data_IF_943784147943
#
_entry.id   IF_943784147943
#
_cell.length_a   1.000
_cell.length_b   1.000
_cell.length_c   1.000
_cell.angle_alpha   90.00
_cell.angle_beta   90.00
_cell.angle_gamma   90.00
#
_symmetry.space_group_name_H-M   'P 1'
#
loop_
_entity.id
_entity.type
_entity.pdbx_description
1 polymer ?
#
# COMPACT_ATOMS: atom_id res chain seq x y z
N UNK A 1 -42.93 -10.67 11.37
CA UNK A 1 -42.29 -11.41 10.78
C UNK A 1 -43.32 -12.02 9.27
N UNK A 2 -44.40 -12.06 8.50
CA UNK A 2 -45.63 -12.08 7.50
C UNK A 2 -44.63 -11.36 6.25
N UNK A 3 -44.34 -9.67 6.74
CA UNK A 3 -44.31 -8.79 5.48
C UNK A 3 -42.53 -8.85 5.23
N UNK A 4 -41.74 -9.18 6.43
CA UNK A 4 -40.45 -9.28 6.11
C UNK A 4 -40.11 -10.65 5.01
N UNK A 5 -40.69 -11.42 5.07
CA UNK A 5 -40.87 -12.29 4.05
C UNK A 5 -41.40 -12.41 2.51
N UNK A 6 -42.26 -11.80 2.59
CA UNK A 6 -42.50 -11.06 1.25
C UNK A 6 -41.22 -10.12 0.40
N UNK A 7 -40.86 -9.24 0.92
CA UNK A 7 -39.64 -8.34 0.71
C UNK A 7 -38.50 -9.59 0.22
N UNK A 8 -38.27 -10.25 1.09
CA UNK A 8 -37.20 -11.32 1.20
C UNK A 8 -37.44 -12.31 -0.40
N UNK A 9 -38.42 -12.57 -0.78
CA UNK A 9 -39.08 -13.41 -2.25
C UNK A 9 -38.52 -11.83 -2.72
N UNK A 10 -39.07 -11.17 -3.10
CA UNK A 10 -38.45 -10.13 -3.71
C UNK A 10 -37.06 -9.96 -4.33
N UNK A 11 -36.19 -9.76 -3.42
CA UNK A 11 -34.56 -10.14 -3.13
C UNK A 11 -33.97 -11.11 -3.79
N UNK A 12 -34.55 -12.43 -3.56
CA UNK A 12 -34.64 -13.42 -4.33
C UNK A 12 -34.92 -13.85 -5.66
N UNK A 13 -36.12 -13.31 -6.13
CA UNK A 13 -36.29 -13.50 -7.26
C UNK A 13 -35.80 -12.09 -8.14
N UNK A 14 -35.14 -11.47 -7.92
CA UNK A 14 -34.15 -10.52 -8.32
C UNK A 14 -32.39 -11.28 -8.37
N UNK A 15 -32.05 -12.02 -7.20
CA UNK A 15 -31.22 -12.41 -7.52
C UNK A 15 -31.30 -13.63 -8.25
N UNK A 16 -32.40 -14.12 -8.83
CA UNK A 16 -32.50 -15.59 -9.64
C UNK A 16 -32.36 -14.90 -11.20
N UNK A 17 -33.27 -13.54 -11.56
CA UNK A 17 -33.15 -12.84 -12.56
C UNK A 17 -31.62 -12.37 -13.29
N UNK A 18 -30.51 -12.06 -12.00
CA UNK A 18 -29.60 -11.94 -12.19
C UNK A 18 -28.25 -12.71 -12.69
N UNK A 19 -28.38 -13.59 -11.85
CA UNK A 19 -28.05 -15.31 -12.31
C UNK A 19 -27.90 -16.09 -13.51
N UNK A 20 -29.37 -15.66 -13.98
CA UNK A 20 -29.92 -16.35 -14.97
C UNK A 20 -29.18 -15.81 -16.46
N UNK A 21 -28.84 -14.45 -16.53
CA UNK A 21 -28.49 -13.30 -17.62
C UNK A 21 -26.88 -13.84 -17.90
N UNK A 22 -26.83 -14.38 -18.92
CA UNK A 22 -24.93 -15.16 -19.63
C UNK A 22 -24.60 -13.48 -19.21
N UNK A 23 -25.00 -12.20 -19.52
CA UNK A 23 -24.00 -11.29 -18.89
C UNK A 23 -23.21 -11.70 -17.43
N UNK A 24 -23.77 -11.85 -16.40
CA UNK A 24 -23.42 -12.68 -15.22
C UNK A 24 -21.94 -13.19 -14.84
N UNK A 25 -22.25 -14.29 -15.84
CA UNK A 25 -21.48 -15.34 -16.40
C UNK A 25 -20.14 -14.59 -16.67
N UNK A 26 -20.30 -14.00 -17.63
CA UNK A 26 -19.49 -12.85 -18.88
C UNK A 26 -18.42 -12.51 -17.71
N UNK A 27 -19.42 -11.62 -16.77
CA UNK A 27 -18.65 -10.78 -15.83
C UNK A 27 -18.24 -11.59 -14.61
N UNK A 28 -18.23 -12.96 -14.10
CA UNK A 28 -17.50 -13.39 -13.51
C UNK A 28 -16.09 -13.86 -13.78
N UNK A 29 -16.27 -14.33 -15.17
CA UNK A 29 -15.18 -14.65 -15.95
C UNK A 29 -14.12 -13.83 -16.65
N UNK A 30 -14.60 -12.57 -16.56
CA UNK A 30 -13.70 -11.08 -16.73
C UNK A 30 -12.98 -11.08 -15.35
N UNK A 31 -13.69 -11.02 -14.03
CA UNK A 31 -13.23 -11.05 -12.89
C UNK A 31 -11.71 -11.79 -12.67
N UNK A 32 -12.29 -13.33 -12.98
CA UNK A 32 -11.19 -14.14 -12.69
C UNK A 32 -10.16 -14.04 -13.90
N UNK A 33 -10.37 -13.53 -15.25
CA UNK A 33 -9.14 -12.76 -15.74
C UNK A 33 -8.59 -11.50 -15.58
N UNK A 34 -9.31 -10.80 -15.02
CA UNK A 34 -8.56 -9.66 -14.12
C UNK A 34 -7.95 -10.04 -13.37
N UNK A 35 -8.22 -11.11 -12.22
CA UNK A 35 -7.48 -11.42 -11.21
C UNK A 35 -5.99 -12.23 -11.72
N UNK A 36 -6.12 -12.95 -12.40
CA UNK A 36 -5.09 -13.88 -13.46
C UNK A 36 -4.12 -12.97 -14.12
N UNK A 37 -4.85 -11.93 -14.76
CA UNK A 37 -4.02 -10.62 -15.31
C UNK A 37 -2.95 -9.99 -14.22
N UNK A 38 -3.60 -9.56 -13.28
CA UNK A 38 -2.97 -8.77 -12.15
C UNK A 38 -1.76 -9.99 -11.72
N UNK A 39 -2.05 -10.93 -11.29
CA UNK A 39 -0.88 -11.93 -11.23
C UNK A 39 0.08 -12.14 -12.55
N UNK A 40 -0.46 -12.17 -13.53
CA UNK A 40 0.60 -12.03 -14.33
C UNK A 40 1.34 -10.98 -14.27
N UNK A 41 1.06 -9.74 -13.81
CA UNK A 41 1.88 -8.26 -14.14
C UNK A 41 2.61 -8.86 -13.06
N UNK A 42 2.36 -9.18 -11.57
CA UNK A 42 3.08 -8.77 -10.56
C UNK A 42 4.06 -9.96 -11.23
N UNK A 43 4.29 -11.09 -11.43
CA UNK A 43 5.23 -12.04 -12.23
C UNK A 43 6.11 -11.93 -12.93
N UNK A 44 5.84 -10.58 -14.02
CA UNK A 44 6.34 -10.19 -15.00
C UNK A 44 7.32 -8.73 -14.15
N UNK A 45 6.89 -8.29 -12.89
CA UNK A 45 7.26 -6.97 -12.18
C UNK A 45 8.49 -8.23 -11.41
N UNK A 46 8.50 -8.86 -10.50
CA UNK A 46 9.12 -10.29 -10.27
C UNK A 46 10.31 -10.55 -11.21
N UNK A 47 10.08 -10.77 -12.16
CA UNK A 47 11.08 -10.92 -13.22
C UNK A 47 12.23 -9.56 -13.74
N UNK A 48 11.44 -8.54 -13.91
CA UNK A 48 12.27 -7.03 -14.40
C UNK A 48 13.12 -7.01 -13.19
N UNK A 49 12.58 -6.94 -11.59
CA UNK A 49 13.22 -7.07 -10.32
C UNK A 49 14.15 -7.77 -10.15
N UNK A 50 13.94 -9.07 -10.04
CA UNK A 50 15.17 -9.92 -10.31
C UNK A 50 16.02 -9.59 -10.99
N UNK A 51 15.42 -9.12 -12.50
CA UNK A 51 17.09 -8.99 -13.21
C UNK A 51 17.31 -7.83 -13.78
N UNK A 52 16.57 -6.83 -13.34
CA UNK A 52 17.30 -5.74 -12.94
C UNK A 52 18.08 -5.24 -11.40
N UNK A 53 18.47 -5.82 -10.66
CA UNK A 53 18.71 -5.89 -9.42
C UNK A 53 20.49 -6.67 -10.42
N UNK A 54 20.99 -5.54 -10.93
CA UNK A 54 22.53 -5.41 -10.92
C UNK A 54 23.09 -6.07 -9.70
N UNK A 55 23.28 -7.02 -9.60
CA UNK A 55 23.97 -7.84 -8.26
C UNK A 55 25.44 -7.58 -8.89
N UNK A 56 26.40 -7.16 -8.51
CA UNK A 56 27.68 -6.81 -9.06
C UNK A 56 28.61 -8.26 -8.67
N UNK A 57 28.84 -8.91 -9.86
CA UNK A 57 29.82 -10.13 -9.49
C UNK A 57 30.96 -9.84 -8.63
N UNK A 58 31.29 -10.75 -7.95
CA UNK A 58 32.92 -10.76 -7.22
C UNK A 58 33.43 -9.86 -8.14
N UNK A 59 34.02 -10.81 -9.41
CA UNK A 59 34.86 -10.24 -10.22
C UNK A 59 34.72 -8.84 -11.03
N UNK A 60 33.31 -8.52 -10.83
CA UNK A 60 33.21 -7.06 -11.23
C UNK A 60 33.36 -5.66 -10.20
N UNK A 61 33.14 -6.78 -9.36
CA UNK A 61 33.58 -5.47 -7.57
C UNK A 61 35.22 -5.54 -8.02
N UNK A 62 36.17 -6.75 -8.34
CA UNK A 62 37.72 -6.89 -8.28
C UNK A 62 37.91 -5.98 -9.65
N UNK A 63 36.96 -5.63 -10.51
CA UNK A 63 37.84 -5.06 -11.81
C UNK A 63 37.54 -3.53 -11.54
N UNK A 64 36.53 -3.45 -10.76
CA UNK A 64 36.06 -2.03 -10.56
C UNK A 64 36.71 -0.93 -9.67
N UNK A 65 37.49 -1.94 -8.27
CA UNK A 65 38.31 -1.77 -7.73
C UNK A 65 40.09 -1.58 -7.98
N UNK A 66 40.16 -2.13 -9.32
CA UNK A 66 41.75 -2.22 -10.01
C UNK A 66 41.42 -0.91 -10.97
N UNK A 67 40.13 -0.79 -12.11
CA UNK A 67 39.99 0.27 -12.45
C UNK A 67 40.21 1.59 -11.35
N UNK A 68 39.65 1.62 -10.06
CA UNK A 68 39.23 2.68 -9.08
C UNK A 68 40.90 3.27 -8.99
N UNK A 69 41.56 2.24 -8.60
CA UNK A 69 43.25 1.45 -8.36
C UNK A 69 43.96 2.57 -9.05
N UNK A 70 44.11 2.28 -10.63
CA UNK A 70 44.65 2.41 -11.90
C UNK A 70 44.09 4.33 -12.11
N UNK A 71 42.94 4.70 -12.00
CA UNK A 71 42.42 6.29 -11.90
C UNK A 71 43.60 6.93 -11.07
N UNK A 72 43.58 6.47 -9.81
CA UNK A 72 44.03 7.54 -8.59
C UNK A 72 45.43 7.59 -8.71
N UNK A 73 46.34 6.08 -9.19
CA UNK A 73 47.59 6.63 -9.29
C UNK A 73 47.95 7.78 -10.79
N UNK A 74 46.99 7.43 -11.83
CA UNK A 74 47.26 8.13 -12.75
C UNK A 74 46.68 9.93 -13.17
N UNK A 75 45.62 9.84 -12.14
CA UNK A 75 45.16 11.08 -11.62
C UNK A 75 45.95 12.28 -11.05
N UNK A 76 45.98 11.26 -9.71
CA UNK A 76 46.73 11.84 -8.70
C UNK A 76 46.18 12.98 -8.22
N UNK A 77 44.83 12.99 -7.96
CA UNK A 77 43.64 14.35 -7.19
C UNK A 77 44.13 14.48 -5.66
N UNK A 78 43.38 15.26 -5.49
CA UNK A 78 43.80 15.24 -3.87
C UNK A 78 43.40 14.24 -2.91
N UNK A 79 44.30 14.01 -2.35
CA UNK A 79 43.83 12.47 -1.17
C UNK A 79 44.23 10.95 -1.83
N UNK A 80 44.43 11.36 -2.65
CA UNK A 80 44.73 9.54 -3.73
C UNK A 80 45.15 8.84 -3.00
N UNK A 81 46.66 9.13 -2.24
CA UNK A 81 47.40 7.96 -1.66
C UNK A 81 46.46 6.70 -0.87
N UNK A 82 45.67 7.83 0.45
CA UNK A 82 44.37 7.32 1.07
C UNK A 82 43.48 5.92 -0.12
N UNK A 83 43.16 6.51 -0.83
CA UNK A 83 42.61 5.86 -1.70
C UNK A 83 43.05 4.77 -2.44
N UNK A 84 44.21 4.83 -2.74
CA UNK A 84 45.32 3.73 -3.08
C UNK A 84 45.62 2.78 -2.31
N UNK A 85 45.70 3.16 -0.84
CA UNK A 85 45.97 2.26 0.30
C UNK A 85 44.46 1.52 0.28
N UNK A 86 43.54 1.87 0.41
CA UNK A 86 41.92 1.21 0.76
C UNK A 86 41.96 0.24 -0.58
N UNK A 87 41.99 0.99 -1.53
CA UNK A 87 41.54 -0.13 -2.97
C UNK A 87 42.55 -1.32 -2.86
N UNK A 88 43.87 -1.64 -2.69
CA UNK A 88 44.91 -2.24 -2.71
C UNK A 88 44.54 -3.01 -1.31
N UNK A 89 44.36 -2.59 0.15
CA UNK A 89 44.05 -3.33 0.84
C UNK A 89 42.61 -4.30 0.78
N UNK A 90 41.59 -3.81 0.02
CA UNK A 90 40.43 -4.30 -0.11
C UNK A 90 40.76 -5.61 -0.92
N UNK A 91 41.70 -5.38 -2.27
CA UNK A 91 42.64 -6.31 -2.95
C UNK A 91 43.39 -7.20 -2.89
N UNK A 92 44.00 -7.14 -1.48
CA UNK A 92 44.95 -8.20 -1.27
C UNK A 92 43.97 -8.83 0.20
N UNK A 93 42.89 -8.73 0.37
CA UNK A 93 42.63 -9.51 1.44
C UNK A 93 40.88 -9.63 1.15
N UNK A 94 40.50 -9.53 -0.14
CA UNK A 94 39.62 -10.38 -0.63
C UNK A 94 38.01 -9.27 -0.25
N UNK A 95 37.91 -8.51 -0.27
CA UNK A 95 37.02 -7.46 0.40
C UNK A 95 36.41 -6.63 -0.73
N UNK A 96 35.74 -7.48 -1.34
CA UNK A 96 35.08 -7.11 -2.52
C UNK A 96 33.49 -7.27 -2.20
N UNK A 97 32.71 -8.09 -1.30
CA UNK A 97 31.31 -7.95 -1.02
C UNK A 97 30.83 -6.48 -0.19
N UNK A 98 30.03 -5.32 -0.28
CA UNK A 98 29.80 -4.64 0.59
C UNK A 98 28.93 -4.88 1.53
N UNK A 99 29.87 -5.21 2.35
CA UNK A 99 29.61 -5.31 4.47
C UNK A 99 30.11 -4.57 4.97
N UNK A 100 29.85 -4.44 6.01
CA UNK A 100 30.46 -3.80 7.35
C UNK A 100 32.17 -3.29 7.12
N UNK A 101 32.42 -4.31 6.50
CA UNK A 101 34.32 -4.63 6.06
C UNK A 101 34.15 -3.39 5.01
N UNK A 102 33.64 -3.27 4.05
CA UNK A 102 33.93 -2.11 3.47
C UNK A 102 34.17 -0.54 3.94
N UNK A 103 33.18 -0.61 4.21
CA UNK A 103 32.50 0.92 5.80
C UNK A 103 33.78 1.07 6.20
N UNK A 104 34.19 -0.42 7.11
CA UNK A 104 35.39 -0.24 8.09
C UNK A 104 36.67 0.41 7.26
N UNK A 105 37.10 -0.36 6.29
CA UNK A 105 38.34 -0.23 5.68
C UNK A 105 38.36 1.60 5.29
N UNK A 106 37.23 2.07 4.86
CA UNK A 106 37.11 3.18 4.46
C UNK A 106 37.54 4.28 5.79
N UNK A 107 36.64 4.14 6.75
CA UNK A 107 37.16 4.68 7.66
C UNK A 107 38.37 4.71 8.00
N UNK A 108 38.95 3.51 8.00
CA UNK A 108 40.81 3.49 8.70
C UNK A 108 41.50 4.16 7.78
N UNK A 109 41.33 4.38 6.44
CA UNK A 109 42.14 4.79 5.75
C UNK A 109 41.77 6.42 5.51
N UNK A 110 40.71 6.97 5.78
CA UNK A 110 40.46 8.44 5.21
C UNK A 110 40.45 8.77 7.20
N UNK A 111 39.63 8.38 7.74
CA UNK A 111 39.28 9.24 9.21
C UNK A 111 39.54 8.79 10.40
N UNK A 112 40.65 7.78 10.36
CA UNK A 112 41.40 7.30 11.68
C UNK A 112 42.92 7.83 11.42
N UNK A 113 42.91 9.19 12.20
CA UNK A 113 44.38 9.43 12.38
C UNK A 113 45.72 9.11 13.13
N UNK A 114 45.35 7.59 14.03
CA UNK A 114 46.09 6.88 15.21
C UNK A 114 46.25 6.09 14.47
N UNK A 115 48.00 5.75 13.98
CA UNK A 115 48.61 4.82 13.49
C UNK A 115 48.19 3.59 13.84
N UNK A 116 48.54 3.16 15.50
CA UNK A 116 48.50 1.88 16.25
C UNK A 116 46.57 1.34 16.47
N UNK A 117 45.97 2.67 16.08
CA UNK A 117 44.53 2.56 16.67
C UNK A 117 43.81 1.48 14.42
N UNK A 118 44.73 2.24 13.86
CA UNK A 118 44.59 2.26 12.60
C UNK A 118 44.90 0.66 11.91
N UNK A 119 45.98 -0.09 12.67
CA UNK A 119 46.74 -0.88 12.93
C UNK A 119 45.70 -2.17 13.31
N UNK A 120 45.08 -1.69 14.42
CA UNK A 120 44.11 -2.27 15.63
C UNK A 120 43.58 -3.06 14.55
N UNK A 121 42.53 -2.11 13.83
CA UNK A 121 41.14 -2.06 12.75
C UNK A 121 41.27 -2.87 11.62
N UNK A 122 42.74 -2.87 10.73
CA UNK A 122 42.94 -3.69 9.98
C UNK A 122 43.08 -4.96 10.16
N UNK A 123 43.15 -5.41 11.84
CA UNK A 123 43.95 -7.12 11.92
C UNK A 123 42.27 -7.68 12.50
N UNK A 124 41.05 -6.13 12.48
CA UNK A 124 39.83 -6.95 13.76
C UNK A 124 39.49 -7.20 11.81
N UNK A 125 39.25 -6.29 11.00
CA UNK A 125 38.68 -6.35 9.54
C UNK A 125 39.11 -7.98 9.08
N UNK A 126 40.42 -7.88 8.75
CA UNK A 126 40.56 -9.38 8.23
C UNK A 126 40.35 -10.80 9.13
N UNK A 127 39.99 -10.76 10.00
CA UNK A 127 39.96 -11.22 11.67
C UNK A 127 38.19 -11.96 11.36
N UNK A 128 37.57 -10.87 10.57
CA UNK A 128 36.04 -10.30 10.75
C UNK A 128 35.53 -10.21 12.32
N UNK A 129 36.43 -9.51 12.51
CA UNK A 129 36.13 -9.10 13.91
C UNK A 129 34.98 -7.67 13.92
N UNK A 130 33.70 -7.90 13.76
CA UNK A 130 32.96 -6.40 13.74
C UNK A 130 32.68 -6.05 15.11
N UNK A 131 33.38 -6.74 16.42
CA UNK A 131 32.77 -6.24 17.37
C UNK A 131 34.05 -5.22 17.61
N UNK A 132 34.98 -5.31 17.73
CA UNK A 132 35.80 -4.61 17.70
C UNK A 132 36.28 -3.20 16.68
N UNK A 133 35.60 -3.54 15.56
CA UNK A 133 35.43 -2.37 14.82
C UNK A 133 33.80 -1.71 15.62
N UNK A 134 33.38 -1.82 15.50
CA UNK A 134 31.46 -1.20 16.65
C UNK A 134 32.15 -1.01 17.55
N UNK A 135 33.25 -1.06 18.26
CA UNK A 135 33.67 -0.87 20.12
C UNK A 135 34.26 0.53 19.31
N UNK A 136 35.39 0.65 18.72
CA UNK A 136 36.18 1.22 18.16
C UNK A 136 35.42 2.65 17.86
N UNK A 137 34.19 2.90 16.83
CA UNK A 137 33.21 3.29 16.74
C UNK A 137 32.77 4.22 18.20
N UNK A 138 32.30 3.72 18.79
CA UNK A 138 31.75 3.86 20.04
C UNK A 138 32.40 5.20 20.84
N UNK A 139 34.13 4.36 20.52
CA UNK A 139 34.97 5.09 21.56
C UNK A 139 35.41 6.05 20.66
N UNK A 140 35.71 6.39 19.55
CA UNK A 140 36.05 7.40 18.58
C UNK A 140 35.27 8.48 18.16
N UNK A 141 34.15 8.16 17.98
CA UNK A 141 33.47 9.17 17.33
C UNK A 141 32.42 9.89 18.56
N UNK A 142 33.03 10.91 18.63
CA UNK A 142 32.02 12.00 19.58
C UNK A 142 30.94 12.69 19.04
N UNK A 143 31.22 12.63 17.82
CA UNK A 143 30.27 13.30 16.34
C UNK A 143 29.40 12.67 15.50
N UNK A 144 29.43 11.12 15.48
CA UNK A 144 28.37 10.47 15.15
C UNK A 144 27.05 10.91 15.49
N UNK A 145 25.89 11.05 14.81
CA UNK A 145 24.48 11.05 15.59
C UNK A 145 24.38 9.89 16.67
N UNK A 146 23.95 10.39 18.04
CA UNK A 146 23.51 9.82 19.07
C UNK A 146 22.80 8.40 18.84
N UNK A 147 22.14 8.52 17.50
CA UNK A 147 21.26 6.86 17.19
C UNK A 147 22.30 6.06 16.09
N UNK A 148 23.63 6.14 15.11
CA UNK A 148 24.45 5.61 14.88
C UNK A 148 25.38 4.79 15.86
N UNK A 149 25.44 5.52 17.15
CA UNK A 149 26.23 5.15 18.69
C UNK A 149 25.42 4.35 19.27
N UNK A 150 23.66 3.98 18.93
CA UNK A 150 22.61 3.34 19.90
C UNK A 150 22.99 1.79 18.67
N UNK A 151 23.27 1.94 17.21
CA UNK A 151 23.12 0.64 16.64
C UNK A 151 24.44 -0.10 16.97
N UNK A 152 25.32 0.37 16.95
CA UNK A 152 26.81 -0.62 17.51
C UNK A 152 26.72 -1.15 18.60
N UNK A 153 26.28 -0.46 19.48
CA UNK A 153 25.90 -0.82 21.01
C UNK A 153 25.04 -1.41 20.94
N UNK A 154 23.65 -2.07 20.46
CA UNK A 154 22.83 -2.70 20.32
C UNK A 154 23.52 -4.03 19.74
N UNK A 155 24.15 -4.33 18.54
CA UNK A 155 24.93 -4.90 18.04
C UNK A 155 25.66 -5.70 18.80
N UNK A 156 26.50 -5.27 19.41
CA UNK A 156 27.44 -5.71 20.54
C UNK A 156 26.62 -6.55 21.63
N UNK A 157 25.40 -5.85 22.50
CA UNK A 157 25.21 -6.24 23.62
C UNK A 157 24.70 -7.15 22.97
N UNK A 158 23.65 -7.71 21.75
CA UNK A 158 23.04 -9.05 21.15
C UNK A 158 23.78 -10.13 20.44
N UNK A 159 25.12 -9.73 20.54
CA UNK A 159 25.78 -10.34 19.24
C UNK A 159 25.12 -10.58 17.95
N UNK A 160 24.68 -9.24 17.82
CA UNK A 160 24.39 -8.96 16.06
C UNK A 160 25.52 -8.76 15.37
N UNK A 161 25.96 -9.71 14.00
CA UNK A 161 26.63 -9.24 13.00
C UNK A 161 25.94 -8.35 12.26
N UNK A 162 26.56 -7.36 11.77
CA UNK A 162 25.63 -6.54 10.92
C UNK A 162 26.31 -7.00 9.34
N UNK A 163 24.73 -7.89 9.33
CA UNK A 163 24.70 -8.49 8.43
C UNK A 163 23.43 -7.74 8.18
N UNK A 164 22.80 -7.33 6.25
CA UNK A 164 22.11 -6.92 5.27
C UNK A 164 20.62 -7.86 5.51
N UNK A 165 21.38 -9.25 5.16
CA UNK A 165 20.18 -10.25 5.09
C UNK A 165 19.50 -10.81 6.36
N UNK A 166 19.84 -9.92 7.62
CA UNK A 166 19.48 -10.73 8.60
C UNK A 166 18.23 -9.36 9.06
N UNK A 167 16.84 -10.25 9.59
CA UNK A 167 15.94 -9.75 9.55
C UNK A 167 16.06 -8.48 10.62
N UNK A 168 16.63 -9.03 12.25
CA UNK A 168 17.26 -8.21 13.05
C UNK A 168 17.40 -6.95 12.80
N UNK A 169 19.07 -7.27 12.19
CA UNK A 169 19.99 -6.30 12.05
C UNK A 169 19.21 -5.17 10.97
N UNK A 170 18.44 -5.40 9.95
CA UNK A 170 17.72 -4.63 9.34
C UNK A 170 16.99 -3.55 10.02
N UNK A 171 15.95 -4.02 10.70
CA UNK A 171 15.02 -3.52 11.60
C UNK A 171 15.55 -3.03 12.58
N UNK A 172 17.02 -3.07 13.38
CA UNK A 172 17.56 -2.28 14.02
C UNK A 172 18.48 -1.06 13.45
N UNK A 173 18.92 -1.39 12.08
CA UNK A 173 19.75 -0.29 11.29
C UNK A 173 18.01 0.30 10.60
N UNK A 174 16.92 0.47 10.91
CA UNK A 174 15.69 1.15 10.33
C UNK A 174 15.60 2.04 11.59
N UNK A 175 15.40 1.26 12.83
CA UNK A 175 15.23 2.61 13.96
C UNK A 175 16.50 3.00 14.20
N UNK A 176 17.87 2.78 13.93
CA UNK A 176 18.44 3.98 14.24
C UNK A 176 18.62 5.27 13.29
N UNK A 177 18.43 5.05 11.68
CA UNK A 177 18.06 5.71 10.84
C UNK A 177 16.65 6.75 11.25
N UNK A 178 15.56 6.06 11.51
CA UNK A 178 14.06 6.39 11.97
C UNK A 178 14.44 7.71 13.19
N UNK A 179 15.34 6.93 14.34
CA UNK A 179 15.60 7.86 15.34
C UNK A 179 16.22 9.39 15.26
N UNK A 180 17.49 8.96 13.81
CA UNK A 180 18.32 10.19 13.54
C UNK A 180 17.60 10.81 12.77
N UNK A 181 16.56 10.90 12.08
CA UNK A 181 15.93 11.56 11.25
C UNK A 181 15.30 12.23 12.06
N UNK A 182 14.32 11.59 13.61
CA UNK A 182 13.35 11.94 14.08
C UNK A 182 14.26 13.42 14.88
N UNK A 183 15.33 12.83 15.21
CA UNK A 183 15.73 14.44 16.24
C UNK A 183 16.20 14.94 15.39
N UNK A 184 16.80 14.97 14.12
CA UNK A 184 16.83 16.31 13.28
C UNK A 184 15.76 16.70 12.82
N UNK A 185 14.37 16.32 12.97
CA UNK A 185 13.26 17.23 12.65
C UNK A 185 12.73 18.01 14.15
N UNK A 186 12.83 17.29 15.21
CA UNK A 186 13.17 17.84 16.77
C UNK A 186 13.63 18.96 16.63
N UNK A 187 15.12 19.09 16.19
CA UNK A 187 15.92 20.20 16.11
C UNK A 187 15.72 21.27 15.47
N UNK A 188 15.56 21.14 13.91
CA UNK A 188 14.60 21.96 12.90
C UNK A 188 13.49 22.59 14.10
N UNK A 189 12.69 22.07 14.47
CA UNK A 189 11.46 22.66 15.13
C UNK A 189 11.75 23.62 16.17
N UNK A 190 12.90 23.00 16.98
CA UNK A 190 13.36 23.60 17.72
C UNK A 190 13.78 25.17 17.54
N UNK A 191 14.46 25.02 16.23
CA UNK A 191 15.16 26.46 15.66
C UNK A 191 14.03 27.15 15.26
N UNK A 192 12.88 26.85 15.29
CA UNK A 192 11.64 27.36 14.42
C UNK A 192 11.06 27.23 12.87
N UNK A 193 11.87 26.25 12.36
CA UNK A 193 11.57 25.43 10.85
C UNK A 193 10.18 24.70 10.75
N UNK A 194 9.36 25.18 10.07
CA UNK A 194 7.96 24.23 9.57
C UNK A 194 8.50 23.22 9.52
N UNK A 195 8.21 21.94 9.97
CA UNK A 195 8.10 20.75 9.55
C UNK A 195 6.72 19.84 9.23
N UNK A 196 6.61 18.87 8.01
CA UNK A 196 5.13 18.32 7.73
C UNK A 196 4.89 17.42 9.27
N UNK A 197 3.89 17.98 9.80
CA UNK A 197 3.07 17.42 11.15
C UNK A 197 2.92 15.83 10.40
N UNK A 198 2.84 15.75 9.18
CA UNK A 198 2.45 14.10 8.93
C UNK A 198 3.36 13.45 8.94
N UNK A 199 5.00 13.82 8.35
CA UNK A 199 5.75 13.04 8.31
C UNK A 199 6.52 12.89 9.80
N UNK A 200 6.33 13.95 10.45
CA UNK A 200 6.83 14.13 12.05
C UNK A 200 5.63 12.91 12.37
N UNK A 201 4.75 13.43 12.62
CA UNK A 201 3.73 12.06 13.14
C UNK A 201 4.36 10.51 12.61
N UNK A 202 4.51 9.80 11.43
CA UNK A 202 4.90 8.82 11.04
C UNK A 202 5.57 8.76 11.51
N UNK A 203 7.17 9.51 11.16
CA UNK A 203 8.45 9.05 12.07
C UNK A 203 8.47 8.83 13.10
N UNK A 204 7.43 8.94 14.10
CA UNK A 204 7.51 8.91 15.73
C UNK A 204 7.12 7.73 15.77
N UNK A 205 5.76 7.29 15.09
CA UNK A 205 4.92 6.16 15.16
C UNK A 205 6.09 4.77 14.61
N UNK A 206 6.71 5.23 13.95
CA UNK A 206 7.86 4.08 13.14
C UNK A 206 8.50 3.83 14.38
N UNK A 207 9.46 4.67 14.93
CA UNK A 207 10.59 4.62 16.26
C UNK A 207 9.62 3.86 16.91
N UNK A 208 8.06 4.00 17.49
CA UNK A 208 7.28 3.84 18.38
C UNK A 208 8.02 2.03 18.14
N UNK A 209 7.30 1.93 16.74
CA UNK A 209 7.06 0.31 16.12
C UNK A 209 8.05 -0.80 16.03
N UNK A 210 9.20 -0.12 15.54
CA UNK A 210 10.70 -0.93 15.45
C UNK A 210 10.92 -1.06 16.57
N UNK A 211 10.82 0.02 17.59
CA UNK A 211 11.73 -0.64 19.46
C UNK A 211 10.69 -1.76 19.95
N UNK A 212 9.00 -1.44 19.71
CA UNK A 212 8.44 -2.22 20.47
C UNK A 212 8.37 -3.85 19.56
N UNK A 213 8.97 -3.89 18.09
CA UNK A 213 9.09 -5.09 17.55
C UNK A 213 10.41 -5.59 18.42
N UNK A 214 11.58 -4.97 18.04
CA UNK A 214 12.85 -5.01 18.42
C UNK A 214 12.41 -6.35 19.73
N UNK A 215 12.35 -5.40 20.66
CA UNK A 215 12.10 -5.81 22.60
C UNK A 215 11.12 -6.47 22.18
N UNK A 216 10.66 -7.37 21.35
CA UNK A 216 9.81 -8.71 21.36
C UNK A 216 10.09 -9.50 20.19
N UNK A 217 11.11 -9.36 19.47
CA UNK A 217 12.04 -10.22 18.47
C UNK A 217 11.13 -10.56 17.35
N UNK A 218 10.53 -9.77 17.01
CA UNK A 218 9.54 -9.55 15.62
C UNK A 218 9.81 -9.07 14.56
N UNK A 219 10.49 -9.77 13.71
CA UNK A 219 11.26 -9.80 12.60
C UNK A 219 10.54 -9.38 11.52
N UNK A 220 9.25 -9.82 11.30
CA UNK A 220 8.47 -10.12 9.77
C UNK A 220 7.22 -9.14 10.56
N UNK A 221 6.79 -8.13 9.76
CA UNK A 221 5.47 -7.43 10.16
C UNK A 221 5.28 -7.20 8.66
N UNK A 222 3.48 -7.31 8.52
CA UNK A 222 2.87 -7.20 6.97
C UNK A 222 2.80 -5.62 6.68
N UNK A 223 3.04 -4.53 7.70
CA UNK A 223 3.47 -2.89 7.58
C UNK A 223 4.29 -2.39 6.26
N UNK A 224 5.63 -3.60 6.56
CA UNK A 224 6.46 -3.30 5.62
C UNK A 224 6.84 -4.01 4.38
N UNK A 225 5.57 -5.11 4.50
CA UNK A 225 5.64 -6.03 3.10
C UNK A 225 4.17 -5.64 2.49
N UNK A 226 4.12 -4.09 2.42
CA UNK A 226 3.04 -3.83 1.43
C UNK A 226 3.52 -2.77 0.25
N UNK A 227 2.35 -3.77 -1.23
CA UNK A 227 2.76 -2.60 -2.45
C UNK A 227 3.59 -3.55 -2.85
N UNK A 228 3.34 -4.44 -3.89
CA UNK A 228 4.53 -4.66 -4.74
C UNK A 228 5.24 -3.80 -5.92
N UNK A 229 4.57 -2.67 -5.63
CA UNK A 229 4.98 -1.76 -6.97
C UNK A 229 6.52 -0.50 -6.40
N UNK A 230 6.24 -0.75 -5.29
CA UNK A 230 7.52 0.27 -4.67
C UNK A 230 8.33 -0.54 -3.55
N UNK A 231 8.00 -1.71 -3.23
CA UNK A 231 8.82 -2.80 -2.40
C UNK A 231 10.29 -3.14 -2.90
N UNK A 232 10.35 -3.59 -3.79
CA UNK A 232 11.70 -4.10 -4.01
C UNK A 232 11.73 -5.46 -4.29
N UNK A 233 10.53 -6.09 -3.62
CA UNK A 233 10.29 -7.46 -3.06
C UNK A 233 9.07 -8.14 -3.61
N UNK A 234 9.19 -9.42 -4.36
CA UNK A 234 7.87 -10.35 -5.09
C UNK A 234 7.64 -10.85 -3.68
N UNK A 235 6.60 -10.81 -2.63
CA UNK A 235 6.23 -12.08 -2.19
C UNK A 235 4.90 -11.72 -1.45
N UNK A 236 4.11 -13.00 -0.48
CA UNK A 236 2.79 -13.66 -0.72
C UNK A 236 1.64 -12.27 -0.13
N UNK A 237 2.36 -11.34 0.73
CA UNK A 237 2.03 -10.34 1.60
C UNK A 237 2.14 -8.98 0.29
N UNK A 238 3.26 -8.71 -0.08
CA UNK A 238 3.30 -7.42 -0.90
C UNK A 238 2.22 -7.56 -1.83
N UNK A 239 2.02 -8.69 -2.44
CA UNK A 239 1.18 -8.85 -4.07
C UNK A 239 -0.35 -8.84 -3.21
N UNK A 240 -0.46 -9.55 -1.90
CA UNK A 240 -1.80 -9.64 -1.83
C UNK A 240 -2.32 -8.14 -0.84
N UNK A 241 -1.58 -7.75 -0.08
CA UNK A 241 -2.08 -6.20 0.39
C UNK A 241 -2.34 -5.05 -0.53
N UNK A 242 -2.33 -5.44 -1.65
CA UNK A 242 -2.08 -4.39 -2.91
C UNK A 242 -3.06 -4.96 -3.93
N UNK A 243 -3.41 -5.98 -4.00
CA UNK A 243 -5.03 -6.24 -4.71
C UNK A 243 -5.95 -6.19 -4.67
N UNK A 244 -6.58 -5.32 -3.61
CA UNK A 244 -7.30 -4.16 -3.86
C UNK A 244 -7.38 -3.71 -4.50
N UNK A 245 -6.62 -3.08 -5.25
CA UNK A 245 -6.73 -2.66 -6.54
C UNK A 245 -7.45 -2.97 -7.45
N UNK A 246 -7.42 -4.08 -7.53
CA UNK A 246 -8.60 -5.15 -8.74
C UNK A 246 -9.58 -4.90 -8.46
N UNK A 247 -10.12 -3.74 -7.56
CA UNK A 247 -11.54 -3.50 -6.99
C UNK A 247 -12.08 -2.64 -8.28
N UNK A 248 -11.02 -1.50 -8.69
CA UNK A 248 -11.70 -0.83 -10.31
C UNK A 248 -12.25 -1.18 -10.74
N UNK A 249 -12.06 -2.73 -11.43
CA UNK A 249 -12.52 -3.21 -12.40
C UNK A 249 -13.90 -3.69 -11.74
N UNK A 250 -13.78 -4.59 -10.75
CA UNK A 250 -15.35 -4.82 -10.20
C UNK A 250 -16.16 -3.64 -9.99
N UNK A 251 -15.71 -2.50 -9.51
CA UNK A 251 -16.53 -1.28 -9.55
C UNK A 251 -17.15 -1.16 -10.79
N UNK A 252 -16.43 -0.91 -11.72
CA UNK A 252 -16.78 -0.70 -13.36
C UNK A 252 -18.18 -1.94 -13.75
N UNK A 253 -17.83 -2.94 -13.49
CA UNK A 253 -18.90 -4.08 -13.84
C UNK A 253 -20.29 -3.88 -12.79
N UNK A 254 -19.75 -3.57 -11.38
CA UNK A 254 -21.34 -3.28 -10.61
C UNK A 254 -21.90 -2.10 -11.11
N UNK A 255 -21.06 -1.09 -11.58
CA UNK A 255 -21.44 0.18 -12.51
C UNK A 255 -22.63 -0.42 -13.58
N UNK A 256 -22.18 -1.37 -14.26
CA UNK A 256 -22.63 -1.88 -15.46
C UNK A 256 -24.07 -2.19 -15.01
N UNK A 257 -23.99 -3.42 -13.80
CA UNK A 257 -24.95 -3.97 -13.44
C UNK A 257 -26.16 -2.90 -12.77
N UNK A 258 -25.91 -1.61 -11.72
CA UNK A 258 -26.80 -0.86 -11.36
C UNK A 258 -27.59 -0.24 -12.35
N UNK A 259 -26.42 0.18 -13.24
CA UNK A 259 -26.83 1.25 -14.16
C UNK A 259 -27.86 0.86 -15.47
N UNK A 260 -28.04 -1.02 -15.50
CA UNK A 260 -28.63 -1.72 -16.59
C UNK A 260 -30.08 -1.84 -15.04
N UNK A 261 -29.87 -2.41 -14.23
CA UNK A 261 -31.16 -2.94 -13.25
C UNK A 261 -32.36 -2.46 -13.44
N UNK A 262 -32.62 -1.18 -13.66
CA UNK A 262 -33.88 -0.54 -13.88
C UNK A 262 -34.02 0.24 -15.09
N UNK A 263 -32.92 0.50 -15.95
CA UNK A 263 -32.97 1.39 -16.87
C UNK A 263 -33.21 0.13 -18.07
N UNK A 264 -32.97 -0.99 -17.75
CA UNK A 264 -33.16 -2.22 -19.02
C UNK A 264 -34.59 -2.57 -19.15
N UNK A 265 -35.74 -2.76 -18.21
CA UNK A 265 -37.11 -2.98 -18.03
C UNK A 265 -37.85 -1.85 -18.55
N UNK A 266 -36.91 -0.12 -18.42
CA UNK A 266 -37.87 0.79 -19.47
C UNK A 266 -38.00 0.54 -20.42
N UNK A 267 -36.41 0.31 -21.23
CA UNK A 267 -36.23 0.06 -22.58
C UNK A 267 -36.49 -1.56 -23.21
N UNK A 268 -36.86 -2.18 -22.25
CA UNK A 268 -37.35 -3.47 -23.63
C UNK A 268 -39.07 -3.10 -22.69
N UNK A 269 -39.88 -2.52 -22.04
CA UNK A 269 -41.42 -2.31 -21.98
C UNK A 269 -41.55 -3.47 -20.92
N UNK A 270 -40.13 -4.17 -20.02
CA UNK A 270 -40.97 -5.22 -19.34
C UNK A 270 -41.88 -5.01 -17.97
N UNK A 271 -41.59 -3.29 -17.66
CA UNK A 271 -41.78 -2.10 -16.52
C UNK A 271 -43.37 -2.53 -16.20
N UNK A 272 -44.08 -2.80 -17.67
CA UNK A 272 -45.77 -2.61 -17.32
C UNK A 272 -45.89 -3.92 -16.41
N UNK A 273 -45.38 -5.30 -17.08
CA UNK A 273 -45.81 -6.60 -16.24
C UNK A 273 -45.14 -6.58 -14.35
N UNK A 274 -43.72 -5.53 -14.14
CA UNK A 274 -43.77 -5.64 -12.94
C UNK A 274 -44.73 -4.93 -12.06
N UNK A 275 -45.36 -3.55 -12.92
CA UNK A 275 -46.21 -2.97 -12.15
C UNK A 275 -47.71 -3.46 -11.74
N UNK A 276 -47.79 -4.58 -12.27
CA UNK A 276 -49.11 -5.62 -12.34
C UNK A 276 -48.96 -6.56 -11.00
N UNK A 277 -47.96 -6.53 -10.29
CA UNK A 277 -47.74 -7.52 -9.21
C UNK A 277 -48.20 -6.67 -8.13
N UNK A 278 -49.12 -6.86 -7.33
CA UNK A 278 -49.14 -6.67 -6.53
C UNK A 278 -48.11 -6.01 -4.99
N UNK A 279 -47.03 -5.98 -5.23
CA UNK A 279 -45.88 -5.64 -4.48
C UNK A 279 -46.45 -3.65 -4.80
N UNK A 280 -45.75 -2.82 -3.73
CA UNK A 280 -45.68 -1.52 -3.68
C UNK A 280 -44.29 -1.35 -5.06
N UNK A 281 -44.14 -0.22 -5.70
CA UNK A 281 -43.11 0.27 -6.16
C UNK A 281 -42.12 0.17 -5.52
N UNK A 282 -42.15 0.82 -4.47
CA UNK A 282 -40.71 1.14 -4.04
C UNK A 282 -39.98 -0.09 -3.38
N UNK A 283 -40.89 -1.06 -3.06
CA UNK A 283 -40.68 -2.67 -2.49
C UNK A 283 -39.56 -3.12 -3.44
N UNK A 284 -40.39 -2.70 -4.84
CA UNK A 284 -39.52 -3.52 -6.16
C UNK A 284 -37.98 -2.57 -5.98
N UNK A 285 -38.12 -1.26 -6.40
CA UNK A 285 -37.00 -1.08 -6.15
C UNK A 285 -36.03 -1.08 -5.11
N UNK A 286 -36.52 -1.23 -3.70
CA UNK A 286 -35.72 -1.76 -2.70
C UNK A 286 -34.81 -2.76 -2.90
N UNK A 287 -35.66 -4.13 -3.44
CA UNK A 287 -35.44 -5.31 -3.65
C UNK A 287 -34.21 -5.01 -4.46
N UNK A 288 -34.37 -4.04 -5.93
CA UNK A 288 -33.38 -3.99 -6.64
C UNK A 288 -31.84 -4.06 -6.49
N UNK A 289 -32.28 -2.93 -5.39
CA UNK A 289 -31.06 -2.12 -4.98
C UNK A 289 -30.65 -3.21 -3.93
N UNK A 290 -30.69 -3.48 -2.68
CA UNK A 290 -30.82 -4.16 -2.25
C UNK A 290 -30.04 -5.43 -2.60
N UNK A 291 -30.27 -6.41 -4.10
CA UNK A 291 -29.74 -7.34 -4.48
C UNK A 291 -28.45 -6.66 -5.32
N UNK A 292 -28.55 -5.72 -5.95
CA UNK A 292 -27.10 -5.46 -6.82
C UNK A 292 -26.59 -4.72 -5.29
N UNK A 293 -26.42 -4.70 -4.55
CA UNK A 293 -25.51 -3.98 -3.50
C UNK A 293 -25.10 -5.31 -3.06
N UNK A 294 -25.76 -5.97 -2.50
CA UNK A 294 -25.12 -7.68 -1.91
C UNK A 294 -24.01 -8.57 -2.55
N UNK A 295 -24.75 -8.40 -3.92
CA UNK A 295 -24.21 -8.90 -5.26
C UNK A 295 -22.90 -8.43 -5.65
N UNK A 296 -22.52 -7.02 -5.42
CA UNK A 296 -21.48 -6.61 -5.11
C UNK A 296 -20.66 -7.01 -4.27
N UNK A 297 -20.89 -6.93 -3.04
CA UNK A 297 -19.88 -7.49 -1.53
C UNK A 297 -19.89 -8.82 -2.20
N UNK A 298 -20.89 -9.83 -2.37
CA UNK A 298 -20.46 -11.37 -2.74
C UNK A 298 -19.16 -11.11 -3.86
N UNK A 299 -19.17 -10.16 -5.00
CA UNK A 299 -18.30 -10.17 -6.08
C UNK A 299 -16.48 -9.88 -5.30
N UNK A 300 -16.68 -8.32 -4.17
CA UNK A 300 -16.08 -8.43 -3.68
C UNK A 300 -15.03 -9.59 -2.75
N UNK A 301 -16.08 -10.46 -2.01
CA UNK A 301 -15.59 -11.44 -1.24
C UNK A 301 -14.99 -12.39 -2.52
N UNK A 302 -15.69 -12.74 -3.45
CA UNK A 302 -15.09 -13.88 -3.98
C UNK A 302 -13.47 -13.25 -4.85
N UNK A 303 -13.01 -11.85 -5.16
CA UNK A 303 -12.20 -11.04 -5.65
C UNK A 303 -10.91 -11.30 -4.46
N UNK A 304 -11.63 -10.58 -3.02
CA UNK A 304 -10.70 -11.38 -2.24
C UNK A 304 -9.89 -12.54 -1.82
N UNK A 305 -10.80 -13.96 -2.06
CA UNK A 305 -10.23 -15.31 -1.62
C UNK A 305 -9.42 -15.27 -3.09
N UNK A 306 -10.06 -15.19 -4.36
CA UNK A 306 -8.94 -15.47 -5.77
C UNK A 306 -7.93 -14.63 -5.20
N UNK A 307 -7.67 -13.33 -4.76
CA UNK A 307 -6.61 -12.76 -4.73
C UNK A 307 -5.67 -13.14 -3.68
N UNK A 308 -6.21 -14.03 -2.56
CA UNK A 308 -5.40 -14.41 -1.64
C UNK A 308 -5.02 -15.83 -2.20
N UNK A 309 -5.75 -16.55 -3.16
CA UNK A 309 -5.24 -18.38 -3.22
C UNK A 309 -4.37 -18.14 -4.06
N UNK A 310 -4.54 -16.61 -5.20
CA UNK A 310 -3.64 -16.80 -5.92
C UNK A 310 -1.77 -15.95 -5.60
N UNK A 311 -2.01 -15.62 -4.66
CA UNK A 311 -0.73 -15.08 -3.58
C UNK A 311 -0.04 -16.15 -3.52
N UNK A 312 -1.01 -17.14 -2.74
CA UNK A 312 -0.16 -18.09 -2.22
C UNK A 312 0.38 -19.18 -3.31
N UNK A 313 -0.69 -19.55 -4.43
CA UNK A 313 0.24 -20.04 -6.01
C UNK A 313 1.35 -20.12 -6.01
N UNK A 314 1.47 -18.21 -6.02
CA UNK A 314 2.41 -17.92 -7.25
C UNK A 314 3.41 -17.09 -6.54
N UNK A 315 3.49 -16.70 -5.21
CA UNK A 315 4.45 -16.15 -4.11
C UNK A 315 4.68 -16.53 -2.76
N UNK A 316 4.48 -18.06 -2.96
CA UNK A 316 4.50 -18.77 -1.57
C UNK A 316 3.49 -18.64 -0.30
N UNK A 317 4.48 -19.53 0.83
CA UNK A 317 3.18 -19.46 1.77
C UNK A 317 4.09 -18.59 2.89
N UNK A 318 5.09 -18.09 2.50
CA UNK A 318 5.50 -17.73 3.92
C UNK A 318 5.10 -17.13 4.69
N UNK A 319 5.66 -16.62 5.94
CA UNK A 319 5.37 -16.22 7.41
C UNK A 319 3.01 -15.36 6.74
N UNK A 320 2.60 -16.77 6.28
CA UNK A 320 0.73 -16.85 6.58
C UNK A 320 0.37 -16.44 7.78
N UNK A 321 0.90 -16.45 8.76
CA UNK A 321 0.85 -16.28 10.16
C UNK A 321 1.05 -14.66 10.81
N UNK A 322 1.65 -14.02 9.89
CA UNK A 322 2.06 -12.58 10.40
C UNK A 322 0.72 -11.83 11.09
N UNK A 323 1.45 -10.79 11.58
CA UNK A 323 0.64 -9.81 12.00
C UNK A 323 0.97 -8.19 10.83
N UNK A 324 -0.01 -7.76 11.17
CA UNK A 324 0.15 -6.30 10.73
C UNK A 324 0.52 -5.56 12.08
N UNK A 325 1.46 -4.62 12.49
CA UNK A 325 1.72 -3.93 13.44
C UNK A 325 1.40 -2.50 12.74
N UNK A 326 0.55 -1.15 13.92
CA UNK A 326 0.37 0.22 13.98
C UNK A 326 0.50 0.61 15.13
N UNK A 327 0.98 2.11 15.04
CA UNK A 327 0.79 3.00 15.84
C UNK A 327 -0.65 3.62 16.12
N UNK A 328 -1.78 3.09 17.19
CA UNK A 328 -2.84 4.06 17.26
C UNK A 328 -2.85 4.32 19.21
N UNK A 329 -3.31 5.88 19.09
CA UNK A 329 -3.38 6.72 20.21
C UNK A 329 -1.72 6.74 20.75
N UNK A 330 -0.94 6.46 20.39
CA UNK A 330 0.54 6.40 20.73
C UNK A 330 0.68 5.20 21.70
N UNK A 331 -0.05 3.85 21.39
CA UNK A 331 0.58 2.72 21.16
C UNK A 331 0.48 1.97 20.14
N UNK A 332 1.29 0.26 20.34
CA UNK A 332 1.12 -0.25 19.38
C UNK A 332 0.17 -0.82 19.54
N UNK A 333 -0.13 -1.79 18.15
CA UNK A 333 -1.66 -2.72 17.99
C UNK A 333 -1.11 -3.19 16.92
N UNK A 334 -1.95 -4.91 17.23
CA UNK A 334 -1.58 -5.33 16.28
C UNK A 334 -2.86 -5.82 15.67
N UNK A 335 -3.16 -6.81 14.59
CA UNK A 335 -3.77 -7.26 13.84
C UNK A 335 -3.65 -8.52 12.94
N UNK A 336 -3.97 -9.78 12.37
CA UNK A 336 -3.42 -10.65 11.43
C UNK A 336 -3.85 -9.64 10.37
N UNK A 337 -2.88 -10.25 9.40
CA UNK A 337 -2.67 -9.54 8.21
C UNK A 337 -3.83 -9.78 7.16
N UNK A 338 -4.38 -11.12 6.82
CA UNK A 338 -5.65 -11.55 6.41
C UNK A 338 -6.60 -10.32 6.50
N UNK A 339 -7.28 -9.81 8.28
CA UNK A 339 -7.79 -9.27 8.45
C UNK A 339 -7.53 -7.67 7.93
N UNK A 340 -6.02 -7.31 8.38
CA UNK A 340 -5.66 -5.92 7.53
C UNK A 340 -5.94 -5.82 5.82
N UNK A 341 -5.74 -7.40 5.16
CA UNK A 341 -6.15 -6.44 3.83
C UNK A 341 -7.58 -6.78 2.99
N UNK A 342 -8.21 -7.59 4.68
CA UNK A 342 -9.76 -7.17 4.15
C UNK A 342 -10.38 -6.24 4.54
N UNK A 343 -10.33 -5.44 5.32
CA UNK A 343 -10.40 -3.89 5.91
C UNK A 343 -10.24 -3.52 4.79
N UNK A 344 -8.95 -3.29 4.06
CA UNK A 344 -8.36 -2.43 3.07
C UNK A 344 -9.69 -3.01 1.87
N UNK A 345 -9.81 -3.88 1.81
CA UNK A 345 -10.99 -4.08 0.69
C UNK A 345 -12.19 -3.86 0.75
N UNK A 346 -12.63 -3.33 2.23
CA UNK A 346 -14.09 -2.95 2.74
C UNK A 346 -13.76 -1.65 2.78
N UNK A 347 -13.01 -0.94 2.99
CA UNK A 347 -12.97 0.64 2.45
C UNK A 347 -12.67 0.93 1.07
N UNK A 348 -11.96 0.24 0.54
CA UNK A 348 -12.02 0.34 -0.86
C UNK A 348 -13.41 0.25 -1.62
N UNK A 349 -14.56 -0.94 -0.95
CA UNK A 349 -15.66 -1.04 -1.60
C UNK A 349 -16.81 0.25 -1.48
N UNK A 350 -16.45 0.97 -0.45
CA UNK A 350 -17.30 2.20 -0.07
C UNK A 350 -16.94 2.92 -1.95
N UNK A 351 -16.11 3.37 -2.56
CA UNK A 351 -16.14 3.69 -3.78
C UNK A 351 -17.00 2.93 -4.72
N UNK A 352 -16.94 1.81 -4.95
CA UNK A 352 -17.68 1.11 -5.44
C UNK A 352 -19.03 1.36 -5.31
N UNK A 353 -19.87 0.99 -3.88
CA UNK A 353 -20.76 1.62 -3.44
C UNK A 353 -21.93 2.15 -3.65
N UNK A 354 -20.73 3.78 -3.45
CA UNK A 354 -20.82 5.11 -3.87
C UNK A 354 -21.37 5.46 -5.59
N UNK A 355 -20.00 4.61 -6.00
CA UNK A 355 -20.94 4.93 -7.32
C UNK A 355 -21.46 3.97 -8.55
N UNK A 356 -21.96 2.97 -7.90
CA UNK A 356 -22.89 1.93 -8.16
C UNK A 356 -24.30 2.92 -7.85
N UNK A 357 -24.29 3.20 -6.81
CA UNK A 357 -25.70 4.18 -6.31
C UNK A 357 -25.87 5.13 -7.25
N UNK A 358 -24.88 6.02 -7.31
CA UNK A 358 -25.37 6.92 -8.38
C UNK A 358 -25.50 6.53 -9.92
N UNK A 359 -25.12 5.53 -10.64
CA UNK A 359 -25.35 4.57 -11.49
C UNK A 359 -26.78 4.04 -11.57
N UNK A 360 -27.37 3.58 -9.82
CA UNK A 360 -28.83 3.04 -10.15
C UNK A 360 -29.67 4.05 -9.32
N UNK A 361 -29.27 5.60 -9.42
CA UNK A 361 -30.07 6.73 -9.33
C UNK A 361 -30.53 6.82 -10.78
N UNK A 362 -29.27 7.39 -11.32
CA UNK A 362 -29.40 7.84 -13.32
C UNK A 362 -29.94 6.68 -13.81
N UNK A 363 -30.24 5.48 -13.68
CA UNK A 363 -30.99 4.18 -13.96
C UNK A 363 -32.36 3.88 -13.95
N UNK A 364 -32.60 4.60 -12.51
CA UNK A 364 -34.07 5.37 -12.48
C UNK A 364 -34.52 6.61 -12.63
N UNK A 365 -33.81 7.09 -13.06
CA UNK A 365 -34.21 8.46 -14.07
C UNK A 365 -34.03 8.71 -15.67
N UNK A 366 -33.30 7.24 -16.09
CA UNK A 366 -32.78 7.73 -17.71
C UNK A 366 -33.69 6.74 -18.22
N UNK A 367 -34.58 6.28 -19.41
CA UNK A 367 -35.05 5.22 -20.05
C UNK A 367 -33.50 4.66 -20.89
N UNK A 368 -32.03 4.85 -20.60
CA UNK A 368 -31.09 4.69 -21.41
C UNK A 368 -30.38 4.07 -20.61
N UNK A 369 -30.04 2.59 -20.81
CA UNK A 369 -28.95 2.05 -20.12
C UNK A 369 -27.75 2.49 -20.50
N UNK A 370 -27.21 2.58 -21.79
CA UNK A 370 -25.60 3.25 -21.62
C UNK A 370 -25.74 4.45 -20.99
N UNK A 371 -25.99 5.51 -21.15
CA UNK A 371 -26.33 6.62 -21.00
C UNK A 371 -25.54 6.31 -18.60
N UNK A 372 -26.83 5.93 -18.24
CA UNK A 372 -26.92 5.63 -16.94
C UNK A 372 -25.11 4.55 -16.66
N UNK A 373 -24.95 3.80 -17.15
CA UNK A 373 -23.76 2.90 -17.30
C UNK A 373 -22.55 3.97 -17.36
N UNK A 374 -22.38 4.40 -18.59
CA UNK A 374 -21.72 6.16 -19.23
C UNK A 374 -21.26 7.10 -18.41
N UNK A 375 -22.49 7.46 -17.14
CA UNK A 375 -22.05 8.58 -16.67
C UNK A 375 -21.36 7.83 -15.27
N UNK A 376 -22.44 7.10 -14.78
CA UNK A 376 -20.98 6.25 -13.59
C UNK A 376 -20.28 6.02 -13.91
N UNK A 377 -19.74 5.23 -14.82
CA UNK A 377 -18.38 5.07 -15.25
C UNK A 377 -17.51 6.20 -15.35
N UNK A 378 -17.85 6.57 -16.05
CA UNK A 378 -17.08 8.54 -15.88
C UNK A 378 -17.11 9.23 -14.61
N UNK A 379 -17.87 9.01 -13.86
CA UNK A 379 -17.82 9.83 -12.26
C UNK A 379 -16.65 8.94 -11.65
N UNK A 380 -16.21 7.41 -11.57
CA UNK A 380 -15.85 6.72 -10.98
C UNK A 380 -14.36 6.67 -11.63
N UNK A 381 -13.99 6.61 -12.39
CA UNK A 381 -12.82 6.93 -13.35
C UNK A 381 -11.93 8.09 -13.85
N UNK A 382 -12.47 9.45 -13.86
CA UNK A 382 -12.70 10.82 -13.99
C UNK A 382 -13.05 11.56 -12.57
N UNK A 383 -12.95 11.14 -11.28
CA UNK A 383 -12.90 11.47 -10.33
C UNK A 383 -12.33 12.32 -9.55
N UNK A 384 -11.31 11.20 -9.74
CA UNK A 384 -9.88 11.32 -8.58
C UNK A 384 -8.98 12.39 -9.57
N UNK A 385 -9.03 12.58 -11.04
CA UNK A 385 -8.66 13.97 -12.16
C UNK A 385 -9.23 14.95 -11.63
N UNK A 386 -10.59 15.17 -11.38
CA UNK A 386 -11.19 16.42 -10.90
C UNK A 386 -10.78 16.78 -9.52
N UNK A 387 -10.45 16.10 -8.87
CA UNK A 387 -9.55 16.45 -7.77
C UNK A 387 -8.66 16.42 -7.51
N UNK A 388 -7.75 15.92 -7.98
CA UNK A 388 -6.38 16.67 -8.28
C UNK A 388 -6.56 18.07 -9.33
N UNK A 389 -7.39 18.52 -10.18
CA UNK A 389 -7.36 19.90 -10.55
C UNK A 389 -7.63 21.05 -9.94
N UNK A 390 -8.86 20.33 -8.59
CA UNK A 390 -9.37 21.24 -7.59
C UNK A 390 -8.49 21.46 -6.86
N UNK A 391 -8.03 20.34 -6.47
CA UNK A 391 -6.67 20.85 -5.36
C UNK A 391 -5.17 21.86 -5.83
N UNK A 392 -4.90 21.32 -7.48
CA UNK A 392 -4.23 21.97 -7.72
C UNK A 392 -3.96 23.72 -7.64
N UNK A 393 -5.62 24.14 -8.01
CA UNK A 393 -6.18 25.20 -7.59
C UNK A 393 -6.20 25.79 -6.04
N UNK A 394 -6.53 24.94 -4.83
CA UNK A 394 -6.20 25.42 -3.93
C UNK A 394 -8.03 25.66 -4.04
N UNK A 395 -8.87 24.96 -4.57
CA UNK A 395 -10.54 25.09 -4.23
C UNK A 395 -10.44 24.27 -2.78
N UNK A 396 -10.85 25.19 -1.72
CA UNK A 396 -11.72 24.52 -0.23
C UNK A 396 -12.55 23.85 -0.85
N UNK A 397 -13.60 24.43 -1.02
CA UNK A 397 -15.02 24.28 -1.06
C UNK A 397 -15.21 21.88 -1.91
N UNK A 398 -14.39 22.25 -2.78
CA UNK A 398 -13.69 20.74 -3.28
C UNK A 398 -13.96 19.62 -2.61
N UNK A 399 -13.53 20.08 -0.56
CA UNK A 399 -13.82 18.78 0.00
C UNK A 399 -14.85 18.47 -0.14
N UNK A 400 -16.03 18.91 -0.21
CA UNK A 400 -17.59 17.90 -0.27
C UNK A 400 -17.79 17.33 -1.19
N UNK A 401 -17.20 17.86 -2.46
CA UNK A 401 -17.51 16.48 -3.34
C UNK A 401 -17.45 15.34 -3.02
N UNK A 402 -18.17 14.18 -3.60
CA UNK A 402 -18.31 12.71 -3.69
C UNK A 402 -16.81 12.15 -3.88
N UNK A 403 -16.02 12.66 -4.97
CA UNK A 403 -14.72 11.95 -5.86
C UNK A 403 -13.78 12.62 -4.23
N UNK A 404 -13.37 13.52 -3.48
CA UNK A 404 -12.79 14.03 -2.65
C UNK A 404 -12.59 13.01 -1.40
N UNK A 405 -13.49 12.22 -1.08
CA UNK A 405 -14.16 11.24 -0.32
C UNK A 405 -14.08 10.06 -0.29
N UNK A 406 -14.17 9.82 -1.80
CA UNK A 406 -14.32 8.35 -1.86
C UNK A 406 -12.81 7.44 -1.63
N UNK A 407 -11.92 7.55 -1.31
CA UNK A 407 -10.21 7.26 -1.41
C UNK A 407 -10.25 7.15 0.26
N UNK A 408 -10.93 6.13 1.02
CA UNK A 408 -10.92 5.68 2.27
C UNK A 408 -9.44 5.46 2.94
N UNK A 409 -8.41 4.72 2.14
CA UNK A 409 -7.52 4.22 2.68
C UNK A 409 -6.87 5.35 2.59
N UNK A 410 -6.48 6.20 1.51
CA UNK A 410 -5.64 7.28 1.41
C UNK A 410 -5.87 8.41 2.65
N UNK A 411 -7.35 8.92 2.78
CA UNK A 411 -7.52 9.52 3.75
C UNK A 411 -7.32 8.82 5.14
N UNK A 412 -7.42 7.79 5.87
CA UNK A 412 -6.80 6.89 6.73
C UNK A 412 -5.77 7.15 7.41
N UNK A 413 -4.41 7.09 6.23
CA UNK A 413 -3.22 7.03 6.18
C UNK A 413 -2.88 8.66 5.95
N UNK A 414 -3.88 9.59 6.29
CA UNK A 414 -3.50 11.16 6.47
C UNK A 414 -3.39 11.67 5.33
N UNK A 415 -3.03 11.10 4.14
CA UNK A 415 -2.67 11.39 2.56
C UNK A 415 -4.10 11.82 1.80
N UNK A 416 -5.10 12.99 2.68
CA UNK A 416 -6.15 13.27 2.15
C UNK A 416 -6.03 14.77 1.07
N UNK A 417 -6.76 15.19 0.27
CA UNK A 417 -6.49 15.98 -1.22
C UNK A 417 -6.53 17.40 -0.17
N UNK A 418 -7.57 17.69 0.35
CA UNK A 418 -7.79 18.72 0.90
C UNK A 418 -7.43 18.94 2.71
N UNK A 419 -7.03 19.67 3.29
CA UNK A 419 -7.16 20.12 4.40
C UNK A 419 -8.05 19.83 5.62
N UNK A 420 -8.22 18.64 6.62
CA UNK A 420 -8.72 18.66 7.67
C UNK A 420 -9.60 17.61 6.85
N UNK A 421 -9.73 16.73 5.98
CA UNK A 421 -10.21 15.25 5.68
C UNK A 421 -10.07 13.97 6.36
N UNK A 422 -11.00 13.99 7.51
CA UNK A 422 -10.45 13.01 8.53
C UNK A 422 -11.41 11.33 7.80
N UNK A 423 -11.45 10.16 8.36
CA UNK A 423 -12.29 9.28 7.61
C UNK A 423 -13.90 9.51 8.17
N UNK A 424 -14.10 10.47 9.55
CA UNK A 424 -15.44 10.68 9.82
C UNK A 424 -16.38 11.35 9.04
N UNK A 425 -15.27 12.56 8.75
CA UNK A 425 -15.55 13.57 7.79
C UNK A 425 -16.10 13.24 6.21
N UNK A 426 -15.11 12.33 5.70
CA UNK A 426 -15.31 11.73 4.29
C UNK A 426 -16.88 10.85 4.48
N UNK A 427 -16.92 9.87 5.28
CA UNK A 427 -17.88 9.22 5.45
C UNK A 427 -19.34 9.97 5.90
N UNK A 428 -19.31 11.02 6.46
CA UNK A 428 -20.34 11.80 6.43
C UNK A 428 -21.23 12.33 5.03
N UNK A 429 -20.16 12.98 4.45
CA UNK A 429 -19.82 13.47 3.29
C UNK A 429 -20.61 12.62 2.17
N UNK A 430 -20.42 11.25 2.56
CA UNK A 430 -20.33 10.23 1.43
C UNK A 430 -22.35 9.49 1.74
N UNK A 431 -22.42 9.77 3.13
CA UNK A 431 -23.85 9.71 3.53
C UNK A 431 -24.76 10.63 3.01
N UNK A 432 -24.44 11.77 2.84
CA UNK A 432 -25.17 12.82 2.18
C UNK A 432 -25.62 12.74 0.86
N UNK A 433 -24.25 12.13 -0.09
CA UNK A 433 -24.84 11.82 -1.23
C UNK A 433 -25.64 10.42 -1.44
N UNK A 434 -25.51 9.53 -0.66
CA UNK A 434 -26.05 8.04 -0.84
C UNK A 434 -27.27 8.47 -0.92
N UNK A 435 -27.63 9.43 0.61
CA UNK A 435 -29.08 9.50 0.77
C UNK A 435 -29.71 10.45 -0.34
N UNK A 436 -28.95 11.06 -1.14
CA UNK A 436 -29.75 12.59 -2.30
C UNK A 436 -30.18 11.11 -3.43
N UNK A 437 -28.96 10.26 -3.50
CA UNK A 437 -28.92 9.30 -4.64
C UNK A 437 -30.24 8.41 -4.28
N UNK A 438 -30.47 7.46 -3.07
CA UNK A 438 -31.55 6.70 -2.68
C UNK A 438 -32.63 8.12 -2.86
N UNK A 439 -32.30 8.94 -2.77
CA UNK A 439 -33.82 10.21 -3.22
C UNK A 439 -34.19 10.32 -4.39
N UNK A 440 -33.61 10.20 -5.21
CA UNK A 440 -33.46 10.36 -6.53
C UNK A 440 -34.00 9.37 -7.31
N UNK A 441 -33.25 8.08 -6.92
CA UNK A 441 -33.92 6.66 -7.56
C UNK A 441 -35.73 6.50 -7.12
N UNK A 442 -35.77 7.09 -5.74
CA UNK A 442 -37.26 6.41 -5.43
C UNK A 442 -38.41 7.82 -5.61
N UNK A 443 -37.96 8.95 -6.10
CA UNK A 443 -38.62 9.85 -7.00
C UNK A 443 -38.96 9.16 -8.49
N UNK A 444 -37.53 9.04 -9.36
CA UNK A 444 -37.78 8.51 -10.89
C UNK A 444 -38.50 7.33 -10.87
N UNK A 445 -38.35 6.83 -9.68
CA UNK A 445 -39.38 5.24 -10.16
C UNK A 445 -40.85 5.10 -9.41
N UNK A 446 -40.99 5.74 -8.27
CA UNK A 446 -42.08 6.00 -8.12
C UNK A 446 -43.22 6.58 -8.20
N UNK A 447 -42.70 8.11 -8.70
CA UNK A 447 -43.66 8.91 -9.07
C UNK A 447 -43.72 8.91 -9.93
N UNK A 448 -43.12 8.58 -11.12
CA UNK A 448 -43.03 8.64 -12.77
C UNK A 448 -44.11 8.02 -13.21
N UNK A 449 -44.98 8.40 -14.52
CA UNK A 449 -45.83 7.64 -14.81
C UNK A 449 -45.06 6.81 -15.40
N UNK A 450 -45.88 5.33 -16.27
CA UNK A 450 -44.73 4.36 -16.87
C UNK A 450 -46.11 3.70 -17.69
#
# INVERSE_FOLDING_TARGET
MRKLGKFIRLVQNEYIKILKKVSTWIMLILILVVCVGYFGVSKIAEYQVKNNRYEMSEQDCKEQLNSNLTYAKETKYEGWEADVAEYQFCLDHEIFQYDWRRTAVTAVFHEVQDAAVAESLKTAIINEDWKAYFQYMLDAAPGETEEDSWLYQYCIDHNLKPDREDATYRLAAQLSTAKAELASMEQQKESGVSVDANKYQKLKDNVQLYTYRLDHNITFDVSENTGWFYSGTLNFWTVFSDSYRVLTFVGILMIMVCGAIVSSEFSQGTIKFLLINPAKRWKILAAKYVTAITFGYCMLLLTYLLSGLGSMLLFGTDNLGAQYFYVSSGTVKSMPGFVYILRNYMLSSVNILVMSSLAFAISSLVRNTALSVGIGMGAMLGGSLIVTILSAFRLDWARFLIFSNTDLIAISQGNSAFMGQTVGFALCVLGVHLFIFLLTAWDGFVRREV
#
